data_IF_592138440309
#
_entry.id   IF_592138440309
#
_cell.length_a   1.000
_cell.length_b   1.000
_cell.length_c   1.000
_cell.angle_alpha   90.00
_cell.angle_beta   90.00
_cell.angle_gamma   90.00
#
_symmetry.space_group_name_H-M   'P 1'
#
loop_
_entity.id
_entity.type
_entity.pdbx_description
1 polymer ?
#
# COMPACT_ATOMS: atom_id res chain seq x y z
N UNK A 1 38.77 14.54 42.53
CA UNK A 1 37.38 14.21 41.68
C UNK A 1 37.98 13.98 40.29
N UNK A 2 37.53 12.68 39.61
CA UNK A 2 37.34 12.48 38.67
C UNK A 2 38.64 12.86 37.42
N UNK A 3 39.41 12.34 37.49
CA UNK A 3 40.09 11.76 36.01
C UNK A 3 40.18 10.12 35.55
N UNK A 4 39.43 9.22 35.53
CA UNK A 4 39.17 8.06 35.12
C UNK A 4 38.07 7.29 34.70
N UNK A 5 37.26 7.85 33.97
CA UNK A 5 36.27 7.49 33.53
C UNK A 5 35.91 7.31 32.10
N UNK A 6 36.87 8.01 31.32
CA UNK A 6 36.98 7.98 29.53
C UNK A 6 38.00 7.38 29.12
N UNK A 7 38.26 5.54 29.10
CA UNK A 7 39.55 4.48 28.96
C UNK A 7 39.23 4.72 27.20
N UNK A 8 40.14 5.23 26.18
CA UNK A 8 39.70 5.81 25.14
C UNK A 8 39.81 3.99 24.56
N UNK A 9 39.15 3.51 23.68
CA UNK A 9 38.78 2.63 22.49
C UNK A 9 39.34 3.56 21.55
N UNK A 10 40.66 3.56 21.20
CA UNK A 10 41.24 4.11 19.83
C UNK A 10 41.54 2.76 19.23
N UNK A 11 40.98 2.38 17.82
CA UNK A 11 41.52 1.34 17.20
C UNK A 11 40.38 0.07 17.46
N UNK A 12 39.21 -0.03 17.56
CA UNK A 12 38.58 -1.22 17.35
C UNK A 12 38.48 -0.72 15.41
N UNK A 13 38.21 -1.67 14.81
CA UNK A 13 38.06 -1.49 13.38
C UNK A 13 36.60 -1.29 13.40
N UNK A 14 35.87 -0.26 13.08
CA UNK A 14 34.14 -0.39 12.62
C UNK A 14 34.31 -1.72 12.28
N UNK A 15 33.02 -2.53 12.75
CA UNK A 15 32.44 -3.49 12.15
C UNK A 15 31.90 -3.13 11.03
N UNK A 16 32.42 -4.18 9.87
CA UNK A 16 31.88 -3.84 8.85
C UNK A 16 30.23 -3.57 8.52
N UNK A 17 29.70 -3.18 7.81
CA UNK A 17 28.28 -2.52 7.41
C UNK A 17 27.75 -3.72 7.54
N UNK A 18 26.86 -3.76 8.21
CA UNK A 18 25.85 -5.21 8.88
C UNK A 18 25.06 -5.58 7.50
N UNK A 19 25.93 -6.26 6.16
CA UNK A 19 25.17 -6.45 5.15
C UNK A 19 24.68 -7.71 5.79
N UNK A 20 22.96 -7.62 5.45
CA UNK A 20 22.08 -9.00 5.83
C UNK A 20 22.63 -9.98 4.96
N UNK A 21 23.28 -11.03 5.97
CA UNK A 21 23.86 -12.46 5.38
C UNK A 21 23.11 -13.32 4.56
N UNK A 22 23.63 -13.79 3.21
CA UNK A 22 22.36 -14.49 2.53
C UNK A 22 21.12 -15.59 3.19
N UNK A 23 21.47 -16.15 4.55
CA UNK A 23 21.70 -16.64 5.16
C UNK A 23 19.95 -16.32 5.82
N UNK A 24 19.84 -15.05 6.37
CA UNK A 24 19.27 -14.21 6.90
C UNK A 24 18.05 -14.14 5.92
N UNK A 25 18.52 -13.61 4.85
CA UNK A 25 17.43 -13.36 3.52
C UNK A 25 16.51 -14.49 3.41
N UNK A 26 17.52 -15.74 3.05
CA UNK A 26 16.82 -16.84 2.48
C UNK A 26 15.88 -17.52 3.57
N UNK A 27 16.45 -17.19 4.96
CA UNK A 27 15.52 -17.82 6.30
C UNK A 27 14.19 -16.52 6.39
N UNK A 28 14.30 -15.38 5.65
CA UNK A 28 13.11 -14.34 5.48
C UNK A 28 12.03 -15.19 4.36
N UNK A 29 12.54 -15.42 3.37
CA UNK A 29 11.40 -15.96 2.11
C UNK A 29 11.19 -17.14 2.51
N UNK A 30 11.89 -18.20 3.50
CA UNK A 30 11.15 -19.26 3.79
C UNK A 30 9.79 -19.18 4.75
N UNK A 31 10.38 -17.93 5.78
CA UNK A 31 8.91 -17.87 7.01
C UNK A 31 7.91 -16.84 6.17
N UNK A 32 8.06 -16.25 5.22
CA UNK A 32 6.78 -15.96 4.67
C UNK A 32 6.54 -17.13 3.61
N UNK A 33 7.23 -17.92 2.90
CA UNK A 33 6.61 -18.99 2.24
C UNK A 33 5.59 -19.68 3.21
N UNK A 34 6.44 -20.21 4.29
CA UNK A 34 5.73 -21.01 5.62
C UNK A 34 4.70 -20.20 6.17
N UNK A 35 4.38 -19.24 6.14
CA UNK A 35 2.97 -17.85 6.27
C UNK A 35 1.80 -18.70 5.52
N UNK A 36 2.17 -17.86 4.10
CA UNK A 36 1.34 -18.41 2.94
C UNK A 36 0.82 -19.44 3.09
N UNK A 37 2.14 -20.35 3.73
CA UNK A 37 1.28 -22.07 3.37
C UNK A 37 0.06 -22.59 4.57
N UNK A 38 0.56 -21.78 5.64
CA UNK A 38 -0.52 -21.35 7.16
C UNK A 38 -1.59 -20.94 6.95
N UNK A 39 -1.59 -19.90 6.34
CA UNK A 39 -3.15 -19.14 5.85
C UNK A 39 -3.78 -19.70 5.22
N UNK A 40 -3.07 -20.50 3.79
CA UNK A 40 -4.13 -21.45 3.02
C UNK A 40 -4.95 -22.49 4.00
N UNK A 41 -3.97 -22.91 5.13
CA UNK A 41 -4.89 -24.00 5.86
C UNK A 41 -5.82 -23.69 6.32
N UNK A 42 -5.69 -22.39 6.88
CA UNK A 42 -6.57 -21.49 8.06
C UNK A 42 -7.95 -21.33 7.19
N UNK A 43 -8.03 -21.04 5.95
CA UNK A 43 -8.71 -20.88 5.22
C UNK A 43 -9.59 -22.23 4.78
N UNK A 44 -8.74 -23.54 4.19
CA UNK A 44 -9.55 -24.65 4.10
C UNK A 44 -10.29 -25.16 4.99
N UNK A 45 -9.60 -24.77 6.49
CA UNK A 45 -10.18 -25.09 8.15
C UNK A 45 -11.68 -24.12 8.01
N UNK A 46 -11.31 -23.03 7.78
CA UNK A 46 -12.51 -22.40 7.68
C UNK A 46 -13.59 -22.41 6.76
N UNK A 47 -13.80 -22.85 5.82
CA UNK A 47 -14.31 -23.25 4.61
C UNK A 47 -15.28 -24.29 4.90
N UNK A 48 -14.21 -25.38 5.42
CA UNK A 48 -14.89 -26.87 6.27
C UNK A 48 -15.93 -26.39 7.67
N UNK A 49 -15.51 -25.38 8.64
CA UNK A 49 -16.20 -25.13 9.65
C UNK A 49 -18.11 -24.30 8.88
N UNK A 50 -17.79 -23.90 7.56
CA UNK A 50 -18.52 -22.85 7.40
C UNK A 50 -20.04 -24.11 6.70
N UNK A 51 -19.21 -24.74 5.68
CA UNK A 51 -20.38 -26.16 5.33
C UNK A 51 -20.90 -26.46 6.86
N UNK A 52 -20.43 -27.17 7.95
CA UNK A 52 -20.56 -27.39 8.79
C UNK A 52 -21.96 -26.69 9.77
N UNK A 53 -21.79 -25.24 9.70
CA UNK A 53 -22.50 -24.20 10.06
C UNK A 53 -23.66 -24.39 9.14
N UNK A 54 -23.93 -24.48 8.03
CA UNK A 54 -24.81 -24.55 6.44
C UNK A 54 -25.71 -25.93 7.22
N UNK A 55 -25.15 -27.33 7.38
CA UNK A 55 -25.50 -28.29 7.64
C UNK A 55 -26.31 -28.27 8.87
N UNK A 56 -25.48 -27.57 10.19
CA UNK A 56 -26.67 -27.70 11.27
C UNK A 56 -27.40 -26.49 11.43
N UNK A 57 -27.65 -25.55 10.32
CA UNK A 57 -28.62 -24.87 10.10
C UNK A 57 -30.00 -25.41 9.42
N UNK A 58 -29.76 -26.35 8.48
CA UNK A 58 -30.59 -27.48 7.39
C UNK A 58 -31.34 -28.00 8.70
N UNK A 59 -30.19 -29.10 9.66
CA UNK A 59 -30.61 -29.88 10.20
C UNK A 59 -31.59 -28.96 11.38
N UNK A 60 -31.45 -27.73 11.88
CA UNK A 60 -32.32 -27.15 13.00
C UNK A 60 -33.60 -26.98 12.32
N UNK A 61 -33.71 -25.96 10.89
CA UNK A 61 -35.03 -25.99 9.96
C UNK A 61 -35.79 -27.73 10.14
N UNK A 62 -35.45 -28.64 9.77
CA UNK A 62 -35.96 -29.87 9.72
C UNK A 62 -36.48 -30.22 10.99
N UNK A 63 -36.04 -30.09 12.11
CA UNK A 63 -36.17 -30.35 13.42
C UNK A 63 -37.86 -29.58 14.16
N UNK A 64 -37.51 -28.04 13.17
CA UNK A 64 -37.99 -27.39 13.25
C UNK A 64 -39.91 -27.43 12.30
N UNK A 65 -39.78 -27.85 11.35
CA UNK A 65 -41.19 -28.61 10.32
C UNK A 65 -41.54 -29.94 11.44
N UNK A 66 -40.43 -30.25 11.76
CA UNK A 66 -41.15 -31.96 12.61
C UNK A 66 -41.52 -31.57 14.13
N UNK A 67 -42.10 -29.77 14.56
CA UNK A 67 -42.19 -29.59 15.42
C UNK A 67 -41.21 -30.51 16.53
N UNK A 68 -40.03 -30.82 16.62
CA UNK A 68 -38.92 -30.96 17.37
C UNK A 68 -38.13 -30.49 18.44
N UNK A 69 -38.48 -29.06 18.98
CA UNK A 69 -38.26 -28.12 19.72
C UNK A 69 -36.65 -27.87 20.33
N UNK A 70 -36.76 -29.23 20.83
CA UNK A 70 -35.13 -29.32 21.80
C UNK A 70 -34.44 -29.79 20.51
N UNK A 71 -34.49 -30.38 20.24
CA UNK A 71 -33.30 -31.01 19.01
C UNK A 71 -33.34 -29.79 17.84
N UNK A 72 -33.84 -28.74 17.25
CA UNK A 72 -33.50 -27.77 16.89
C UNK A 72 -32.73 -26.92 17.53
N UNK A 73 -33.08 -26.69 18.60
CA UNK A 73 -32.76 -25.61 19.84
C UNK A 73 -30.96 -26.22 19.77
N UNK A 74 -30.34 -27.69 19.77
CA UNK A 74 -29.37 -28.26 20.21
C UNK A 74 -28.19 -27.64 18.42
N UNK A 75 -29.08 -28.30 17.39
CA UNK A 75 -28.11 -27.71 16.33
C UNK A 75 -28.09 -26.31 16.10
N UNK A 76 -28.97 -25.26 16.43
CA UNK A 76 -28.40 -24.18 16.63
C UNK A 76 -27.92 -23.32 17.74
N UNK A 77 -27.36 -24.41 18.59
CA UNK A 77 -26.43 -24.00 19.83
C UNK A 77 -24.87 -24.66 18.89
N UNK A 78 -24.97 -25.54 18.58
CA UNK A 78 -23.72 -26.06 17.58
C UNK A 78 -23.25 -25.20 16.82
N UNK A 79 -24.35 -24.67 15.80
CA UNK A 79 -24.10 -23.81 14.78
C UNK A 79 -23.23 -22.67 15.76
N UNK A 80 -23.84 -22.03 16.43
CA UNK A 80 -23.07 -20.80 17.07
C UNK A 80 -21.78 -20.90 18.17
N UNK A 81 -21.47 -22.26 18.05
CA UNK A 81 -20.59 -22.14 18.90
C UNK A 81 -19.10 -22.49 17.32
N UNK A 82 -19.91 -23.14 16.58
CA UNK A 82 -18.90 -23.18 15.25
C UNK A 82 -19.07 -21.64 14.25
N UNK A 83 -19.68 -21.34 14.26
CA UNK A 83 -19.37 -19.41 14.13
C UNK A 83 -18.35 -18.83 15.06
N UNK A 84 -18.25 -18.73 16.22
CA UNK A 84 -17.75 -18.40 17.07
C UNK A 84 -15.66 -19.02 16.97
N UNK A 85 -15.67 -20.18 16.77
CA UNK A 85 -14.63 -20.59 15.76
C UNK A 85 -14.47 -20.15 13.96
N UNK A 86 -14.82 -19.84 13.66
CA UNK A 86 -14.45 -19.49 12.23
C UNK A 86 -14.37 -17.70 12.77
N UNK A 87 -14.85 -16.92 13.42
CA UNK A 87 -14.64 -16.22 14.00
C UNK A 87 -13.46 -15.62 14.51
N UNK A 88 -12.76 -16.84 15.16
CA UNK A 88 -11.68 -17.37 15.92
C UNK A 88 -10.62 -17.02 14.53
N UNK A 89 -10.82 -18.25 13.52
CA UNK A 89 -10.01 -18.65 12.35
C UNK A 89 -9.87 -17.28 11.77
N UNK A 90 -10.50 -16.17 11.27
CA UNK A 90 -10.84 -15.18 10.71
C UNK A 90 -9.87 -13.84 11.05
N UNK A 91 -9.73 -13.69 12.79
CA UNK A 91 -8.67 -13.35 13.61
C UNK A 91 -7.18 -13.81 13.45
N UNK A 92 -6.98 -14.95 13.27
CA UNK A 92 -6.06 -16.07 13.09
C UNK A 92 -4.94 -15.40 11.53
N UNK A 93 -5.81 -15.83 10.63
CA UNK A 93 -5.88 -15.31 8.99
C UNK A 93 -5.11 -13.86 9.14
N UNK A 94 -5.64 -13.02 9.74
CA UNK A 94 -5.32 -11.38 10.04
C UNK A 94 -3.97 -11.05 10.29
N UNK A 95 -3.84 -12.14 11.23
CA UNK A 95 -2.47 -11.88 12.22
C UNK A 95 -1.60 -12.39 10.85
N UNK A 96 -1.80 -13.84 10.62
CA UNK A 96 -0.82 -13.84 9.20
C UNK A 96 -0.48 -13.28 7.94
N UNK A 97 -2.01 -12.82 7.66
CA UNK A 97 -1.45 -11.38 6.81
C UNK A 97 -0.76 -10.63 7.31
N UNK A 98 -0.73 -9.77 8.21
CA UNK A 98 0.40 -9.02 8.83
C UNK A 98 1.36 -9.22 9.15
N UNK A 99 1.77 -9.97 9.76
CA UNK A 99 3.26 -10.80 9.82
C UNK A 99 3.75 -11.34 8.33
N UNK A 100 2.96 -11.38 7.25
CA UNK A 100 3.91 -11.72 6.25
C UNK A 100 4.10 -10.20 5.44
N UNK A 101 2.99 -9.51 5.41
CA UNK A 101 3.00 -7.91 5.21
C UNK A 101 4.32 -7.27 5.76
N UNK A 102 4.47 -7.29 6.53
CA UNK A 102 5.72 -6.70 7.80
C UNK A 102 7.03 -7.73 7.33
N UNK A 103 7.04 -8.78 6.91
CA UNK A 103 8.37 -8.82 6.91
C UNK A 103 8.62 -9.23 5.13
N UNK A 104 7.94 -8.68 4.38
CA UNK A 104 7.70 -8.22 3.09
C UNK A 104 8.41 -7.47 3.02
N UNK A 105 8.20 -6.15 4.01
CA UNK A 105 8.27 -4.47 3.96
C UNK A 105 9.72 -4.73 4.65
N UNK A 106 10.07 -5.46 5.79
CA UNK A 106 11.44 -5.72 6.34
C UNK A 106 12.33 -6.12 5.11
N UNK A 107 11.88 -6.84 4.13
CA UNK A 107 13.61 -7.55 3.30
C UNK A 107 13.24 -6.36 2.05
N UNK A 108 11.90 -5.83 1.49
CA UNK A 108 12.27 -4.63 0.51
C UNK A 108 13.63 -3.60 1.52
N UNK A 109 13.09 -2.86 2.57
CA UNK A 109 14.05 -2.31 3.33
C UNK A 109 15.44 -2.64 3.38
N UNK A 110 15.85 -4.07 3.65
CA UNK A 110 17.12 -4.85 3.77
C UNK A 110 17.51 -4.65 2.79
N UNK A 111 16.69 -4.97 1.28
CA UNK A 111 17.32 -4.98 -0.26
C UNK A 111 17.99 -3.51 -0.82
N UNK A 112 17.34 -2.51 -0.33
CA UNK A 112 17.21 -1.09 -0.64
C UNK A 112 18.56 -0.87 -0.20
N UNK A 113 18.66 -0.85 1.53
CA UNK A 113 19.74 -0.31 2.55
C UNK A 113 21.21 -1.38 2.06
N UNK A 114 20.90 -2.55 1.62
CA UNK A 114 22.14 -3.30 0.14
C UNK A 114 22.76 -2.42 -0.68
N UNK A 115 21.74 -2.24 -1.49
CA UNK A 115 22.10 -1.88 -2.93
C UNK A 115 22.50 -0.08 -2.21
N UNK A 116 22.23 0.63 -1.53
CA UNK A 116 22.68 1.63 -1.06
C UNK A 116 23.93 1.49 -0.45
N UNK A 117 24.41 0.57 0.47
CA UNK A 117 25.54 0.31 0.75
C UNK A 117 26.65 0.05 -0.50
N UNK A 118 26.25 -0.94 -1.21
CA UNK A 118 27.21 -1.51 -2.65
C UNK A 118 27.25 0.10 -3.41
N UNK A 119 26.27 0.97 -3.59
CA UNK A 119 26.44 2.28 -4.30
C UNK A 119 27.55 3.16 -3.76
N UNK A 120 27.40 2.97 -2.11
CA UNK A 120 28.46 4.00 -1.73
C UNK A 120 30.16 3.36 -1.69
N UNK A 121 30.22 1.99 -1.56
CA UNK A 121 31.24 1.16 -1.94
C UNK A 121 31.88 1.60 -3.04
N UNK A 122 30.86 1.57 -4.28
CA UNK A 122 31.71 1.58 -6.10
C UNK A 122 32.03 3.22 -5.59
N UNK A 123 30.76 4.25 -5.26
CA UNK A 123 31.29 5.29 -4.69
C UNK A 123 32.78 5.87 -4.51
N UNK A 124 32.88 5.10 -3.58
CA UNK A 124 34.44 5.34 -2.85
C UNK A 124 35.32 4.94 -3.43
N UNK A 125 35.45 3.76 -4.31
CA UNK A 125 36.33 2.73 -5.53
C UNK A 125 36.71 3.87 -6.47
N UNK A 126 35.71 4.32 -7.30
CA UNK A 126 35.52 5.88 -8.30
C UNK A 126 36.46 6.52 -7.06
N UNK A 127 36.07 7.28 -6.62
CA UNK A 127 37.08 8.28 -5.90
C UNK A 127 38.64 7.91 -5.60
N UNK A 128 38.98 6.60 -5.17
CA UNK A 128 39.92 6.19 -5.27
C UNK A 128 40.84 5.75 -6.54
N UNK A 129 40.23 5.62 -7.35
CA UNK A 129 40.77 5.75 -9.08
C UNK A 129 40.94 6.55 -9.44
N UNK A 130 40.01 7.71 -9.05
CA UNK A 130 40.29 8.96 -9.57
C UNK A 130 41.80 9.69 -9.05
N UNK A 131 41.61 9.47 -7.46
CA UNK A 131 42.66 9.86 -7.35
C UNK A 131 44.21 9.11 -7.21
N UNK A 132 44.19 8.29 -8.06
CA UNK A 132 45.54 7.69 -8.56
C UNK A 132 45.91 7.87 -9.89
N UNK A 133 45.00 8.33 -10.78
CA UNK A 133 45.02 8.48 -12.17
C UNK A 133 45.59 9.77 -12.34
N UNK A 134 45.27 11.21 -11.29
CA UNK A 134 45.48 12.53 -11.81
C UNK A 134 45.14 13.33 -11.08
N UNK A 135 45.59 13.62 -9.52
CA UNK A 135 45.42 14.62 -8.52
C UNK A 135 45.25 15.61 -9.24
N UNK A 136 46.31 16.29 -10.60
CA UNK A 136 46.84 17.31 -10.66
C UNK A 136 45.92 17.68 -11.88
N UNK A 137 45.99 16.59 -13.09
CA UNK A 137 44.84 16.89 -13.74
C UNK A 137 43.44 16.99 -13.38
N UNK A 138 43.02 16.27 -12.77
CA UNK A 138 41.59 15.89 -12.22
C UNK A 138 41.52 17.30 -10.86
N UNK A 139 42.72 17.75 -10.46
CA UNK A 139 42.20 19.30 -10.12
C UNK A 139 42.44 20.42 -10.82
N UNK A 140 42.51 20.20 -11.79
CA UNK A 140 41.89 21.51 -12.98
C UNK A 140 41.08 20.57 -13.35
N UNK A 141 40.64 19.72 -13.89
CA UNK A 141 39.18 19.31 -14.31
C UNK A 141 37.92 19.47 -13.18
N UNK A 142 38.26 19.50 -12.04
CA UNK A 142 37.59 19.64 -10.72
C UNK A 142 37.35 21.31 -10.64
N UNK A 143 37.96 21.89 -10.80
CA UNK A 143 37.86 22.80 -10.71
C UNK A 143 36.97 23.79 -11.73
N UNK A 144 36.92 23.61 -13.04
CA UNK A 144 36.03 23.57 -14.05
C UNK A 144 35.03 23.05 -13.78
N UNK A 145 34.90 21.65 -13.47
CA UNK A 145 33.56 21.46 -13.37
C UNK A 145 32.86 21.15 -11.65
N UNK A 146 33.50 21.79 -11.11
CA UNK A 146 32.98 22.43 -9.82
C UNK A 146 32.32 23.38 -10.34
N UNK A 147 33.44 24.62 -11.06
CA UNK A 147 32.13 25.74 -11.27
C UNK A 147 31.41 25.37 -11.92
N UNK A 148 31.10 24.29 -13.22
CA UNK A 148 30.32 23.26 -13.78
C UNK A 148 28.84 23.32 -13.02
N UNK A 149 29.27 22.36 -12.03
CA UNK A 149 27.98 21.72 -11.15
C UNK A 149 27.73 22.46 -10.37
N UNK A 150 28.63 23.66 -9.96
CA UNK A 150 28.01 25.25 -8.94
C UNK A 150 26.81 25.71 -9.99
N UNK A 151 27.42 25.85 -11.34
CA UNK A 151 26.03 26.74 -12.11
C UNK A 151 24.68 25.51 -12.37
N UNK A 152 25.39 24.55 -12.61
CA UNK A 152 24.26 23.48 -12.08
C UNK A 152 23.50 23.59 -11.03
N UNK A 153 24.02 23.30 -9.83
CA UNK A 153 23.26 23.02 -8.76
C UNK A 153 22.58 24.67 -8.73
N UNK A 154 22.95 25.91 -9.27
CA UNK A 154 22.40 27.35 -8.81
C UNK A 154 21.31 27.07 -9.66
N UNK A 155 21.13 26.74 -10.76
CA UNK A 155 20.36 26.17 -11.71
C UNK A 155 19.40 25.33 -11.47
N UNK A 156 19.49 24.44 -10.67
CA UNK A 156 18.43 23.10 -10.12
C UNK A 156 18.46 23.50 -8.58
N UNK A 157 18.85 24.29 -8.03
CA UNK A 157 18.84 24.95 -6.59
C UNK A 157 17.93 25.96 -6.57
N UNK A 158 18.02 26.43 -7.65
CA UNK A 158 16.53 27.66 -8.29
C UNK A 158 15.36 26.20 -7.89
N UNK A 159 14.08 26.61 -7.28
CA UNK A 159 13.27 25.67 -6.94
C UNK A 159 13.16 24.64 -7.76
N UNK A 160 13.23 23.24 -7.91
CA UNK A 160 12.69 22.66 -8.76
C UNK A 160 11.83 21.37 -8.88
N UNK A 161 10.73 22.01 -8.89
CA UNK A 161 9.60 21.36 -8.59
C UNK A 161 8.48 21.81 -7.80
N UNK A 162 7.27 21.37 -7.61
CA UNK A 162 5.75 22.44 -7.58
C UNK A 162 5.84 22.37 -6.18
N UNK A 163 6.80 22.03 -5.08
CA UNK A 163 6.72 21.18 -3.53
C UNK A 163 7.16 23.05 -3.21
N UNK A 164 8.28 23.41 -3.87
CA UNK A 164 8.97 24.89 -3.33
C UNK A 164 7.60 25.96 -3.49
N UNK A 165 6.97 25.93 -4.01
CA UNK A 165 5.47 26.99 -4.72
C UNK A 165 4.48 26.86 -4.04
N UNK A 166 4.53 25.71 -3.14
CA UNK A 166 3.53 25.25 -2.01
C UNK A 166 2.78 26.38 -1.11
N UNK A 167 1.97 27.27 -1.23
CA UNK A 167 2.08 28.18 0.30
C UNK A 167 1.23 27.14 1.06
N UNK A 168 2.11 27.35 2.41
CA UNK A 168 1.35 26.36 3.60
C UNK A 168 0.37 26.84 3.92
N UNK A 169 0.09 28.08 3.45
CA UNK A 169 -0.90 28.66 4.42
C UNK A 169 -2.30 28.63 3.60
N UNK A 170 -2.30 28.21 1.86
CA UNK A 170 -3.43 28.11 0.80
C UNK A 170 -3.61 26.46 1.19
N UNK A 171 -2.55 25.32 1.95
CA UNK A 171 -2.94 23.98 2.31
C UNK A 171 -3.86 24.12 2.96
N UNK A 172 -3.66 24.59 4.25
CA UNK A 172 -3.85 24.49 5.57
C UNK A 172 -5.58 25.13 4.87
N UNK A 173 -5.85 26.19 4.40
CA UNK A 173 -7.55 26.69 4.31
C UNK A 173 -8.06 25.51 3.72
N UNK A 174 -7.42 24.95 2.30
CA UNK A 174 -7.91 23.56 1.56
C UNK A 174 -8.37 22.84 2.36
N UNK A 175 -7.63 22.45 3.58
CA UNK A 175 -7.57 20.68 3.99
C UNK A 175 -9.07 21.70 5.00
N UNK A 176 -9.43 22.98 5.58
CA UNK A 176 -10.41 23.25 6.86
C UNK A 176 -11.39 23.58 6.04
N UNK A 177 -11.69 23.53 4.50
CA UNK A 177 -12.88 24.15 3.49
C UNK A 177 -13.10 22.30 3.19
N UNK A 178 -12.53 21.19 2.97
CA UNK A 178 -12.89 20.19 3.17
C UNK A 178 -13.08 19.26 4.31
N UNK A 179 -12.68 19.88 5.26
CA UNK A 179 -13.46 18.91 6.66
C UNK A 179 -15.02 19.82 6.86
N UNK A 180 -15.36 20.79 6.38
CA UNK A 180 -16.56 21.50 6.79
C UNK A 180 -17.39 20.66 5.31
N UNK A 181 -17.37 20.39 4.03
CA UNK A 181 -18.13 20.37 3.28
C UNK A 181 -17.86 18.72 3.69
N UNK A 182 -17.11 18.06 4.21
CA UNK A 182 -17.86 16.37 4.64
C UNK A 182 -19.00 16.96 5.32
N UNK A 183 -18.74 17.71 7.09
CA UNK A 183 -19.59 17.66 7.57
C UNK A 183 -21.41 18.56 7.43
N UNK A 184 -21.28 18.74 6.22
CA UNK A 184 -22.77 19.66 5.79
C UNK A 184 -23.06 18.54 4.65
N UNK A 185 -22.04 17.60 3.78
CA UNK A 185 -22.92 16.23 3.35
C UNK A 185 -23.51 15.23 4.60
N UNK A 186 -22.96 15.16 5.64
CA UNK A 186 -23.85 14.23 6.36
C UNK A 186 -24.87 14.62 6.99
N UNK A 187 -24.85 16.55 6.89
CA UNK A 187 -26.20 16.71 7.60
C UNK A 187 -27.54 16.63 6.44
N UNK A 188 -26.68 16.62 4.96
CA UNK A 188 -27.77 16.84 4.30
C UNK A 188 -28.60 16.52 3.22
N UNK A 189 -28.46 14.67 3.64
CA UNK A 189 -29.23 13.62 2.90
C UNK A 189 -30.59 13.60 3.39
N UNK A 190 -31.59 13.98 2.89
CA UNK A 190 -33.24 13.64 2.58
C UNK A 190 -33.50 12.54 1.61
N UNK A 191 -34.18 11.47 1.20
CA UNK A 191 -34.51 11.28 0.48
C UNK A 191 -35.17 12.00 -0.94
N UNK A 192 -34.68 11.33 -2.42
CA UNK A 192 -35.84 12.59 -3.72
C UNK A 192 -36.64 11.14 -4.12
N UNK A 193 -38.09 11.97 -3.44
CA UNK A 193 -39.54 11.35 -4.01
C UNK A 193 -39.72 12.33 -5.98
N UNK A 194 -40.80 11.89 -6.69
CA UNK A 194 -40.29 12.62 -7.88
C UNK A 194 -41.81 13.53 -8.32
N UNK A 195 -41.23 14.69 -9.02
CA UNK A 195 -41.73 15.81 -9.51
C UNK A 195 -42.11 15.87 -10.95
N UNK A 196 -43.13 15.83 -11.85
CA UNK A 196 -44.25 15.94 -12.73
C UNK A 196 -43.82 17.48 -13.17
N UNK A 197 -44.03 18.42 -14.07
CA UNK A 197 -45.37 19.37 -14.45
C UNK A 197 -45.15 19.35 -16.11
N UNK A 198 -46.49 19.74 -16.33
CA UNK A 198 -46.62 19.95 -17.55
C UNK A 198 -47.42 21.49 -18.13
N UNK A 199 -47.75 22.28 -19.35
CA UNK A 199 -48.18 21.76 -20.85
C UNK A 199 -48.15 22.84 -21.29
N UNK A 200 -47.87 22.50 -22.99
CA UNK A 200 -48.80 23.11 -24.03
C UNK A 200 -47.93 23.58 -24.91
N UNK A 201 -48.33 23.88 -26.44
CA UNK A 201 -49.07 23.02 -27.16
C UNK A 201 -48.83 22.87 -28.87
N UNK A 202 -49.33 22.14 -29.26
CA UNK A 202 -49.11 21.16 -30.41
C UNK A 202 -48.66 22.07 -32.15
N UNK A 203 -48.07 21.37 -33.06
CA UNK A 203 -48.42 21.11 -34.36
C UNK A 203 -47.74 20.04 -34.61
N UNK A 204 -48.15 19.25 -35.42
CA UNK A 204 -47.20 17.54 -35.95
C UNK A 204 -46.63 17.69 -37.28
N UNK A 205 -45.54 16.90 -37.08
CA UNK A 205 -45.03 15.84 -38.37
C UNK A 205 -43.86 15.12 -38.27
N UNK A 206 -44.10 14.26 -38.14
CA UNK A 206 -42.89 13.18 -37.58
C UNK A 206 -42.81 11.90 -39.15
N UNK A 207 -41.75 11.88 -39.81
CA UNK A 207 -41.08 10.42 -40.26
C UNK A 207 -39.63 10.30 -39.75
N UNK A 208 -39.95 9.07 -39.52
CA UNK A 208 -38.45 7.76 -38.90
C UNK A 208 -37.26 8.73 -39.22
N UNK A 209 -35.75 8.08 -38.95
CA UNK A 209 -35.56 7.37 -37.83
C UNK A 209 -34.61 7.86 -36.55
N UNK A 210 -34.66 6.47 -35.73
CA UNK A 210 -33.86 6.61 -34.11
C UNK A 210 -32.06 5.96 -34.17
N UNK A 211 -31.45 6.70 -34.66
CA UNK A 211 -30.29 6.36 -33.92
C UNK A 211 -29.54 7.70 -33.24
N UNK A 212 -29.12 7.31 -32.04
CA UNK A 212 -27.66 7.28 -31.92
C UNK A 212 -27.03 6.66 -30.75
N UNK A 213 -25.63 6.36 -31.06
CA UNK A 213 -24.82 5.58 -30.23
C UNK A 213 -24.97 5.41 -28.67
N UNK A 214 -24.92 4.42 -27.95
CA UNK A 214 -24.66 3.62 -26.77
C UNK A 214 -22.77 4.52 -26.72
N UNK A 215 -22.81 5.42 -25.79
CA UNK A 215 -21.39 5.50 -25.38
C UNK A 215 -20.67 4.70 -24.51
N UNK A 216 -19.72 4.15 -24.83
CA UNK A 216 -18.85 3.57 -23.82
C UNK A 216 -18.43 3.98 -22.66
N UNK A 217 -18.73 4.37 -21.76
CA UNK A 217 -17.96 4.97 -20.35
C UNK A 217 -16.03 5.10 -21.04
N UNK A 218 -15.96 6.60 -20.80
CA UNK A 218 -15.01 6.69 -20.77
C UNK A 218 -13.86 5.73 -19.72
N UNK A 219 -13.02 5.52 -19.93
CA UNK A 219 -11.66 5.26 -18.54
C UNK A 219 -12.45 6.75 -17.88
N UNK A 220 -11.97 6.44 -16.61
CA UNK A 220 -11.64 7.73 -15.75
C UNK A 220 -10.56 8.62 -16.08
N UNK A 221 -10.16 9.30 -16.15
CA UNK A 221 -8.49 10.07 -16.48
C UNK A 221 -7.96 9.26 -15.46
N UNK A 222 -8.05 9.55 -14.34
CA UNK A 222 -6.92 8.26 -12.79
C UNK A 222 -6.75 7.50 -13.52
N UNK A 223 -7.77 6.60 -14.01
CA UNK A 223 -7.27 4.89 -14.66
C UNK A 223 -6.16 4.39 -15.75
N UNK A 224 -6.23 5.53 -16.90
CA UNK A 224 -5.55 5.98 -18.12
C UNK A 224 -3.81 6.70 -17.08
N UNK A 225 -4.02 7.43 -16.17
CA UNK A 225 -2.64 7.80 -15.85
C UNK A 225 -1.92 6.54 -14.51
N UNK A 226 -2.88 5.59 -14.02
CA UNK A 226 -1.62 4.65 -13.62
C UNK A 226 -1.40 3.67 -14.54
N UNK A 227 -2.14 3.39 -15.64
CA UNK A 227 -1.60 2.66 -17.00
C UNK A 227 -0.59 3.50 -17.40
N UNK A 228 -0.46 4.37 -17.57
CA UNK A 228 0.94 5.03 -18.13
C UNK A 228 2.38 4.61 -17.11
N UNK A 229 1.88 5.37 -15.94
CA UNK A 229 2.85 4.61 -14.40
C UNK A 229 3.48 3.50 -14.57
N UNK A 230 2.51 2.40 -14.84
CA UNK A 230 3.00 0.96 -14.82
C UNK A 230 3.92 0.83 -16.15
N UNK A 231 3.47 1.40 -17.03
CA UNK A 231 4.51 1.06 -18.68
C UNK A 231 5.36 1.78 -18.20
N UNK A 232 6.08 2.85 -18.17
CA UNK A 232 7.11 3.55 -17.59
C UNK A 232 8.10 2.98 -16.58
N UNK A 233 7.62 2.27 -15.86
CA UNK A 233 8.24 1.34 -14.71
C UNK A 233 8.96 -0.13 -15.43
N UNK A 234 8.40 -0.15 -16.76
CA UNK A 234 8.72 -1.86 -17.31
C UNK A 234 9.73 -1.47 -18.36
N UNK A 235 10.29 -0.20 -18.20
CA UNK A 235 12.11 -0.18 -19.10
C UNK A 235 13.20 -0.10 -18.19
#
# INVERSE_FOLDING_TARGET
MFKKLFGGAKDAPAAPPVQPSAAAANKTINTIQSLTDHEEQLEKRKSLLEKRIEAELEKAREFTKQKKKTQALQCLKKKKLLENEVVNLDNMIMRVIEQRTMLEGQRTTVEVVSTMHTAAMTAKDNMKAMKIENVDKVLDEINETTDQMRQIQEVFAAPTGLAADLDEDELLGELEELEATEMDKELLAPAPVPTTKVPGAAVADRPLPSVPQKKVAAKTQEELELEALQAEMAL
#
